data_IF_289577494811
#
_entry.id   IF_289577494811
#
_cell.length_a   1.000
_cell.length_b   1.000
_cell.length_c   1.000
_cell.angle_alpha   90.00
_cell.angle_beta   90.00
_cell.angle_gamma   90.00
#
_symmetry.space_group_name_H-M   'P 1'
#
loop_
_entity.id
_entity.type
_entity.pdbx_description
1 polymer ?
#
# COMPACT_ATOMS: atom_id res chain seq x y z
N UNK A 1 15.63 -2.61 -18.53
CA UNK A 1 14.90 -2.34 -17.56
C UNK A 1 14.49 -0.80 -18.07
N UNK A 2 12.99 -0.67 -18.07
CA UNK A 2 12.36 0.26 -18.75
C UNK A 2 12.08 1.36 -17.70
N UNK A 3 12.19 2.63 -17.95
CA UNK A 3 12.79 3.54 -17.00
C UNK A 3 11.64 4.98 -16.48
N UNK A 4 10.13 4.19 -16.15
CA UNK A 4 9.36 5.05 -15.49
C UNK A 4 8.52 5.01 -13.95
N UNK A 5 9.08 3.82 -13.63
CA UNK A 5 8.22 3.14 -12.22
C UNK A 5 8.11 4.07 -11.34
N UNK A 6 7.18 5.44 -11.32
CA UNK A 6 7.12 6.70 -10.62
C UNK A 6 6.78 5.68 -8.75
N UNK A 7 7.46 6.32 -7.32
CA UNK A 7 6.38 5.81 -6.42
C UNK A 7 5.23 6.16 -6.19
N UNK A 8 4.40 5.63 -5.72
CA UNK A 8 2.51 5.73 -6.27
C UNK A 8 2.01 5.82 -4.39
N UNK A 9 1.17 6.44 -4.37
CA UNK A 9 0.86 6.31 -2.87
C UNK A 9 -0.90 6.52 -3.13
N UNK A 10 -1.49 5.49 -2.62
CA UNK A 10 -2.82 5.23 -3.03
C UNK A 10 -3.83 5.43 -1.19
N UNK A 11 -4.41 6.71 -1.40
CA UNK A 11 -5.20 6.56 -0.32
C UNK A 11 -6.17 5.52 -0.16
N UNK A 12 -6.99 5.00 0.75
CA UNK A 12 -7.84 4.25 1.55
C UNK A 12 -8.95 4.54 1.96
N UNK A 13 -8.87 5.27 2.42
CA UNK A 13 -10.03 6.20 3.52
C UNK A 13 -9.03 5.75 4.77
N UNK A 14 -9.82 6.70 6.05
CA UNK A 14 -9.17 6.97 7.35
C UNK A 14 -7.44 7.63 7.20
N UNK A 15 -6.73 6.74 7.88
CA UNK A 15 -5.38 6.36 7.81
C UNK A 15 -4.75 5.54 6.89
N UNK A 16 -5.85 4.70 6.34
CA UNK A 16 -5.34 3.38 5.70
C UNK A 16 -4.39 4.14 4.44
N UNK A 17 -3.11 3.68 3.70
CA UNK A 17 -2.45 3.83 3.22
C UNK A 17 -1.71 3.05 2.08
N UNK A 18 -1.72 2.79 0.42
CA UNK A 18 -0.79 2.04 -0.29
C UNK A 18 0.38 2.60 -0.66
N UNK A 19 1.19 2.66 -0.61
CA UNK A 19 2.39 2.94 -1.06
C UNK A 19 3.00 1.69 -2.48
N UNK A 20 3.72 1.89 -3.49
CA UNK A 20 4.34 1.00 -4.09
C UNK A 20 5.52 1.77 -4.76
N UNK A 21 6.62 1.52 -4.21
CA UNK A 21 7.89 1.63 -4.83
C UNK A 21 8.18 1.96 -6.42
N UNK A 22 9.33 2.49 -6.70
CA UNK A 22 9.78 2.08 -7.72
C UNK A 22 10.02 1.11 -8.51
N UNK A 23 10.84 -0.14 -7.82
CA UNK A 23 11.29 -1.41 -7.72
C UNK A 23 9.73 -2.14 -7.20
N UNK A 24 8.37 -1.90 -7.27
CA UNK A 24 7.36 -2.40 -7.30
C UNK A 24 6.87 -3.06 -5.98
N UNK A 25 7.51 -2.55 -5.02
CA UNK A 25 6.77 -3.25 -3.63
C UNK A 25 5.77 -2.87 -2.98
N UNK A 26 5.30 -3.73 -2.40
CA UNK A 26 3.55 -2.59 -1.92
C UNK A 26 3.99 -3.11 -0.19
N UNK A 27 3.92 -1.13 0.37
CA UNK A 27 3.40 -1.30 1.57
C UNK A 27 2.12 -0.72 1.56
N UNK A 28 1.43 -1.61 2.88
CA UNK A 28 0.38 -1.06 3.39
C UNK A 28 0.66 -0.35 4.68
N UNK A 29 0.29 0.75 4.77
CA UNK A 29 -0.37 2.08 6.12
C UNK A 29 -1.91 1.60 7.07
N UNK A 30 -1.24 1.07 8.14
CA UNK A 30 -3.01 0.84 8.81
C UNK A 30 -3.82 0.00 7.80
N UNK A 31 -3.66 -1.00 7.81
CA UNK A 31 -4.79 -1.95 6.55
C UNK A 31 -5.76 -2.04 7.73
N UNK A 32 -6.77 -1.37 7.56
CA UNK A 32 -8.11 -1.93 7.88
C UNK A 32 -8.68 -2.78 6.91
N UNK A 33 -9.22 -3.91 7.41
CA UNK A 33 -9.81 -5.12 6.90
C UNK A 33 -11.18 -4.24 6.55
N UNK A 34 -10.96 -3.52 5.14
CA UNK A 34 -12.10 -3.13 4.50
C UNK A 34 -12.60 -4.44 3.68
N UNK A 35 -13.44 -3.44 2.84
CA UNK A 35 -14.71 -4.70 1.87
C UNK A 35 -13.81 -6.08 1.36
N UNK A 36 -14.51 -6.55 0.61
CA UNK A 36 -13.59 -7.21 -0.20
C UNK A 36 -12.89 -7.16 -1.26
N UNK A 37 -13.32 -6.11 -1.81
CA UNK A 37 -12.44 -5.36 -2.83
C UNK A 37 -11.19 -4.98 -2.37
N UNK A 38 -10.67 -4.64 -1.46
CA UNK A 38 -9.38 -3.69 -0.55
C UNK A 38 -8.42 -5.08 -0.61
N UNK A 39 -7.27 -4.43 -0.60
CA UNK A 39 -5.55 -5.27 0.10
C UNK A 39 -5.16 -6.50 -0.94
N UNK A 40 -6.02 -6.15 -2.10
CA UNK A 40 -5.34 -7.28 -3.00
C UNK A 40 -4.27 -8.18 -3.57
N UNK A 41 -3.31 -6.65 -3.28
CA UNK A 41 -2.18 -7.09 -3.97
C UNK A 41 -1.14 -7.62 -2.44
N UNK A 42 -0.33 -8.59 -2.41
CA UNK A 42 0.91 -9.05 -1.42
C UNK A 42 1.45 -7.88 -1.09
N UNK A 43 1.26 -8.02 0.40
CA UNK A 43 2.14 -7.09 0.98
C UNK A 43 3.49 -7.61 0.76
N UNK A 44 4.47 -6.40 0.44
CA UNK A 44 5.80 -6.57 1.22
C UNK A 44 6.25 -6.52 2.94
N UNK A 45 5.61 -5.21 3.22
CA UNK A 45 5.63 -4.50 4.52
C UNK A 45 3.88 -3.88 4.73
N UNK A 46 3.73 -4.07 6.01
CA UNK A 46 2.91 -3.41 6.27
C UNK A 46 3.53 -2.84 7.94
N UNK A 47 2.74 -1.74 7.92
CA UNK A 47 3.21 -0.15 8.86
C UNK A 47 1.74 0.00 9.67
N UNK A 48 1.99 -0.08 11.04
CA UNK A 48 0.68 -0.38 12.00
C UNK A 48 0.96 0.55 13.35
N UNK A 49 0.17 2.30 12.88
CA UNK A 49 0.87 3.10 13.55
C UNK A 49 0.81 3.30 15.14
N UNK A 50 -0.49 2.83 15.54
CA UNK A 50 -1.13 2.34 16.88
C UNK A 50 -1.58 1.05 17.24
N UNK A 51 -2.25 0.46 18.69
CA UNK A 51 -3.03 -0.43 18.39
C UNK A 51 -4.43 -0.07 18.97
#
# INVERSE_FOLDING_TARGET
>A
MDASGQSTLLYQGHGSLRITTRDGKVIYVDPYAGSDKSYKKPADLILVTHG
#
